data_IF_948790113675
#
_entry.id   IF_948790113675
#
_cell.length_a   1.000
_cell.length_b   1.000
_cell.length_c   1.000
_cell.angle_alpha   90.00
_cell.angle_beta   90.00
_cell.angle_gamma   90.00
#
_symmetry.space_group_name_H-M   'P 1'
#
loop_
_entity.id
_entity.type
_entity.pdbx_description
1 polymer ?
#
# COMPACT_ATOMS: atom_id res chain seq x y z
N UNK A 1 28.24 -43.58 72.33
CA UNK A 1 27.77 -44.36 71.17
C UNK A 1 26.76 -44.28 70.85
N UNK A 2 25.57 -44.50 71.69
CA UNK A 2 24.42 -44.26 71.13
C UNK A 2 24.03 -43.09 70.63
N UNK A 3 24.42 -41.57 71.23
CA UNK A 3 23.79 -40.58 70.54
C UNK A 3 24.17 -40.42 68.92
N UNK A 4 25.45 -40.73 68.80
CA UNK A 4 25.56 -41.40 67.01
C UNK A 4 25.01 -41.88 66.45
N UNK A 5 24.35 -43.07 66.80
CA UNK A 5 23.51 -43.94 66.55
C UNK A 5 22.32 -43.51 65.85
N UNK A 6 21.63 -42.62 67.20
CA UNK A 6 20.65 -42.30 66.56
C UNK A 6 20.79 -40.94 66.10
N UNK A 7 21.74 -40.38 65.83
CA UNK A 7 22.28 -39.30 64.90
C UNK A 7 22.03 -39.78 63.67
N UNK A 8 22.90 -40.91 63.42
CA UNK A 8 22.70 -41.50 62.03
C UNK A 8 21.74 -41.94 61.53
N UNK A 9 20.43 -42.51 62.13
CA UNK A 9 19.51 -43.26 61.72
C UNK A 9 18.22 -41.92 61.49
N UNK A 10 18.17 -40.96 62.29
CA UNK A 10 17.96 -39.55 61.86
C UNK A 10 18.41 -38.66 60.12
N UNK A 11 19.43 -38.88 59.81
CA UNK A 11 20.14 -38.79 59.05
C UNK A 11 19.31 -39.23 57.87
N UNK A 12 19.66 -40.86 57.79
CA UNK A 12 18.76 -41.44 56.84
C UNK A 12 17.25 -41.92 56.89
N UNK A 13 16.45 -41.41 57.41
CA UNK A 13 15.24 -41.33 57.59
C UNK A 13 15.24 -39.74 56.63
N UNK A 14 16.13 -39.31 56.89
CA UNK A 14 15.76 -37.54 56.16
C UNK A 14 15.69 -37.40 54.86
N UNK A 15 17.05 -38.37 54.40
CA UNK A 15 17.24 -38.65 52.96
C UNK A 15 16.43 -39.91 52.26
N UNK A 16 15.69 -40.54 52.96
CA UNK A 16 14.41 -41.20 52.34
C UNK A 16 13.72 -40.50 52.13
N UNK A 17 13.15 -39.60 52.93
CA UNK A 17 12.24 -38.32 53.01
C UNK A 17 12.04 -37.55 51.31
N UNK A 18 13.87 -37.15 51.55
CA UNK A 18 13.73 -36.75 50.23
C UNK A 18 13.50 -36.92 48.66
N UNK A 19 14.31 -38.74 49.09
CA UNK A 19 13.62 -39.53 47.89
C UNK A 19 12.58 -39.48 47.83
N UNK A 20 11.95 -39.80 48.50
CA UNK A 20 10.56 -39.66 48.07
C UNK A 20 9.48 -38.50 47.64
N UNK A 21 9.54 -37.71 47.81
CA UNK A 21 10.08 -36.12 47.17
C UNK A 21 10.01 -36.12 45.98
N UNK A 22 11.45 -36.27 45.62
CA UNK A 22 11.49 -36.58 43.88
C UNK A 22 11.13 -37.34 43.04
N UNK A 23 10.62 -38.60 44.14
CA UNK A 23 10.16 -39.67 43.54
C UNK A 23 8.72 -38.93 42.70
N UNK A 24 7.89 -38.67 43.86
CA UNK A 24 6.80 -38.02 43.80
C UNK A 24 6.60 -36.94 42.84
N UNK A 25 7.23 -36.21 42.50
CA UNK A 25 7.72 -34.98 41.46
C UNK A 25 8.11 -35.45 39.98
N UNK A 26 8.60 -36.89 40.09
CA UNK A 26 8.78 -37.48 38.99
C UNK A 26 7.67 -38.33 38.65
N UNK A 27 7.22 -38.93 39.11
CA UNK A 27 6.24 -39.71 38.73
C UNK A 27 4.82 -39.01 38.38
N UNK A 28 4.47 -40.28 37.66
CA UNK A 28 2.78 -39.92 36.90
C UNK A 28 1.79 -40.04 37.99
N UNK A 29 0.87 -38.90 38.22
CA UNK A 29 0.10 -38.96 39.25
C UNK A 29 -0.81 -40.11 39.22
N UNK A 30 -0.85 -40.86 38.59
CA UNK A 30 -1.95 -42.19 38.47
C UNK A 30 -0.83 -43.28 39.30
N UNK A 31 0.48 -43.41 39.29
CA UNK A 31 1.10 -44.10 39.67
C UNK A 31 1.70 -43.80 41.05
N UNK A 32 1.04 -43.19 41.88
CA UNK A 32 1.87 -42.13 43.40
C UNK A 32 1.23 -43.52 44.04
N UNK A 33 0.43 -44.06 44.24
CA UNK A 33 -0.44 -45.04 45.15
C UNK A 33 1.00 -46.35 45.76
N UNK A 34 1.86 -46.77 45.12
CA UNK A 34 2.85 -47.76 46.02
C UNK A 34 3.31 -46.81 46.72
N UNK A 35 4.05 -45.54 46.51
CA UNK A 35 4.89 -45.02 46.92
C UNK A 35 4.58 -43.95 48.46
N UNK A 36 3.50 -43.78 48.24
CA UNK A 36 2.08 -43.45 49.17
C UNK A 36 2.55 -44.22 50.42
N UNK A 37 1.57 -45.26 49.70
CA UNK A 37 1.82 -46.36 50.88
C UNK A 37 2.74 -47.14 51.60
N UNK A 38 3.96 -46.88 51.27
CA UNK A 38 5.49 -46.75 51.95
C UNK A 38 5.81 -46.17 52.32
N UNK A 39 5.26 -44.73 52.87
CA UNK A 39 5.11 -43.55 53.68
C UNK A 39 4.14 -43.84 54.28
N UNK A 40 2.99 -44.33 54.77
CA UNK A 40 2.02 -44.56 55.49
C UNK A 40 2.27 -46.08 56.37
N UNK A 41 2.83 -46.76 55.90
CA UNK A 41 3.27 -47.91 56.06
C UNK A 41 4.71 -48.00 57.21
N UNK A 42 5.17 -46.60 57.23
CA UNK A 42 6.46 -46.16 58.25
C UNK A 42 5.92 -45.38 59.37
N UNK A 43 6.59 -45.42 60.07
CA UNK A 43 6.09 -44.79 61.36
C UNK A 43 6.48 -43.15 61.54
N UNK A 44 6.90 -42.58 61.28
CA UNK A 44 7.47 -41.38 60.74
C UNK A 44 6.79 -40.18 59.85
N UNK A 45 5.51 -40.59 59.30
CA UNK A 45 4.88 -40.15 57.96
C UNK A 45 4.05 -39.17 58.55
N UNK A 46 4.22 -38.16 60.06
CA UNK A 46 4.08 -36.78 60.24
C UNK A 46 4.97 -36.33 59.83
N UNK A 47 6.42 -36.60 60.17
CA UNK A 47 7.72 -36.01 59.65
C UNK A 47 7.65 -35.40 58.00
N UNK A 48 6.53 -36.62 57.33
CA UNK A 48 7.34 -36.62 55.82
C UNK A 48 6.21 -35.49 55.15
N UNK A 49 5.19 -35.38 56.20
CA UNK A 49 4.27 -34.18 56.15
C UNK A 49 4.28 -32.80 55.68
N UNK A 50 5.15 -32.88 57.16
CA UNK A 50 6.17 -31.25 57.33
C UNK A 50 6.82 -30.94 56.28
N UNK A 51 7.81 -32.00 55.79
CA UNK A 51 8.91 -31.58 54.73
C UNK A 51 7.69 -31.72 53.71
N UNK A 52 6.86 -32.25 53.02
CA UNK A 52 6.21 -31.98 51.98
C UNK A 52 5.44 -30.65 51.88
N UNK A 53 4.75 -30.36 52.93
CA UNK A 53 4.07 -29.09 53.00
C UNK A 53 5.06 -27.68 52.97
N UNK A 54 6.64 -28.15 53.42
CA UNK A 54 8.25 -27.41 53.11
C UNK A 54 8.14 -26.83 52.07
N UNK A 55 8.26 -28.34 51.17
CA UNK A 55 8.32 -28.64 49.63
C UNK A 55 7.60 -27.65 48.72
N UNK A 56 6.16 -27.80 48.90
CA UNK A 56 4.80 -27.63 48.39
C UNK A 56 4.85 -25.85 48.61
N UNK A 57 5.14 -25.49 49.45
CA UNK A 57 5.39 -23.93 50.02
C UNK A 57 7.09 -23.30 49.78
N UNK A 58 8.07 -23.83 49.07
CA UNK A 58 9.10 -23.53 48.40
C UNK A 58 8.46 -23.97 46.69
N UNK A 59 8.13 -24.64 46.10
CA UNK A 59 7.51 -24.39 44.55
C UNK A 59 6.06 -23.37 44.62
N UNK A 60 5.87 -23.15 45.46
CA UNK A 60 4.54 -22.13 45.18
C UNK A 60 5.65 -20.50 45.16
N UNK A 61 6.55 -20.59 46.16
CA UNK A 61 7.07 -19.30 46.11
C UNK A 61 8.35 -19.02 44.61
N UNK A 62 8.59 -20.11 44.49
CA UNK A 62 9.41 -20.37 42.81
C UNK A 62 8.31 -20.29 41.81
N UNK A 63 7.13 -20.52 41.92
CA UNK A 63 6.18 -20.49 40.52
C UNK A 63 5.82 -18.54 40.81
N UNK A 64 5.81 -18.04 42.38
CA UNK A 64 5.26 -16.59 42.44
C UNK A 64 6.20 -15.77 41.87
N UNK A 65 7.74 -16.04 42.55
CA UNK A 65 9.07 -15.32 41.55
C UNK A 65 9.28 -15.61 39.78
N UNK A 66 9.02 -16.97 39.09
CA UNK A 66 8.70 -16.67 37.92
C UNK A 66 7.42 -16.01 37.03
N UNK A 67 6.87 -15.84 37.93
CA UNK A 67 5.23 -15.07 37.35
C UNK A 67 5.34 -13.55 37.51
N UNK A 68 6.30 -13.15 38.59
CA UNK A 68 6.83 -11.70 38.92
C UNK A 68 7.58 -11.21 38.20
N UNK A 69 8.90 -12.49 37.59
CA UNK A 69 9.60 -12.08 36.99
C UNK A 69 8.78 -11.22 35.32
N UNK A 70 7.94 -12.56 35.01
CA UNK A 70 7.62 -12.41 33.64
C UNK A 70 6.18 -11.86 33.21
N UNK A 71 6.03 -11.06 34.41
CA UNK A 71 4.78 -10.04 34.57
C UNK A 71 4.73 -8.81 33.96
N UNK A 72 5.85 -8.24 34.06
CA UNK A 72 6.41 -6.73 33.36
C UNK A 72 6.51 -7.03 31.74
N UNK A 73 7.30 -7.87 31.29
CA UNK A 73 7.47 -8.10 29.65
C UNK A 73 5.80 -8.63 29.06
N UNK A 74 4.90 -9.41 29.95
CA UNK A 74 3.76 -9.09 29.49
C UNK A 74 3.06 -7.91 29.36
N UNK A 75 2.51 -7.58 30.32
CA UNK A 75 2.28 -5.69 30.13
C UNK A 75 3.02 -5.00 29.37
N UNK A 76 4.45 -4.97 28.85
CA UNK A 76 4.95 -4.06 27.89
C UNK A 76 4.51 -4.71 26.54
N UNK A 77 4.44 -6.21 26.32
CA UNK A 77 3.48 -7.09 25.00
C UNK A 77 2.63 -6.20 24.54
N UNK A 78 1.68 -6.46 25.62
CA UNK A 78 -0.16 -5.67 25.32
C UNK A 78 0.03 -4.37 25.22
N UNK A 79 0.96 -3.71 26.11
CA UNK A 79 1.14 -1.97 25.36
C UNK A 79 1.75 -1.89 24.32
N UNK A 80 2.82 -2.46 23.91
CA UNK A 80 2.74 -2.46 22.17
C UNK A 80 2.00 -3.24 21.43
N UNK A 81 1.61 -4.00 21.96
CA UNK A 81 0.33 -4.16 20.91
C UNK A 81 -0.92 -3.21 20.47
N UNK A 82 -1.26 -2.66 21.09
CA UNK A 82 -2.28 -1.64 21.63
C UNK A 82 -1.58 -0.53 21.03
N UNK A 83 -0.27 -0.02 20.90
CA UNK A 83 0.46 1.16 20.06
C UNK A 83 0.54 0.46 18.74
N UNK A 84 0.62 -0.84 18.11
CA UNK A 84 0.48 -0.90 17.25
C UNK A 84 -0.93 -0.66 16.19
N UNK A 85 -1.96 -1.82 17.24
CA UNK A 85 -3.36 -0.95 16.93
C UNK A 85 -3.77 0.12 16.28
N UNK A 86 -2.98 1.48 17.07
CA UNK A 86 -3.53 2.98 17.21
C UNK A 86 -2.53 3.36 15.85
N UNK A 87 -1.44 3.30 15.60
CA UNK A 87 -0.65 3.19 14.04
C UNK A 87 -1.44 2.68 12.95
N UNK A 88 -1.68 1.44 13.14
CA UNK A 88 -2.61 0.85 11.65
C UNK A 88 -3.84 1.68 11.57
N UNK A 89 -4.63 2.25 12.70
CA UNK A 89 -5.64 2.56 12.33
C UNK A 89 -5.33 3.96 11.88
N UNK A 90 -4.27 4.68 12.63
CA UNK A 90 -3.82 6.08 12.11
C UNK A 90 -3.70 5.93 10.53
N UNK A 91 -2.63 5.10 9.75
CA UNK A 91 -2.56 4.62 8.66
C UNK A 91 -3.65 4.33 7.91
N UNK A 92 -5.02 3.67 8.18
CA UNK A 92 -5.86 3.02 7.60
C UNK A 92 -6.63 4.39 7.34
N UNK A 93 -6.77 6.02 8.27
CA UNK A 93 -7.25 6.62 7.63
C UNK A 93 -6.76 7.66 6.81
N UNK A 94 -5.26 7.91 6.86
CA UNK A 94 -4.29 8.76 6.01
C UNK A 94 -4.58 8.00 4.49
N UNK A 95 -4.26 6.77 4.71
CA UNK A 95 -4.34 5.57 3.26
C UNK A 95 -5.73 6.18 2.20
N UNK A 96 -6.52 6.30 3.25
CA UNK A 96 -8.41 6.76 2.53
C UNK A 96 -8.20 7.70 2.29
N UNK A 97 -7.94 8.96 2.99
CA UNK A 97 -7.46 9.70 2.72
C UNK A 97 -6.61 10.58 1.19
N UNK A 98 -5.21 9.99 1.01
CA UNK A 98 -4.47 9.76 -0.23
C UNK A 98 -4.91 9.06 -1.58
N UNK A 99 -6.22 8.08 -1.70
CA UNK A 99 -7.19 7.42 -2.25
C UNK A 99 -7.70 8.60 -2.71
N UNK A 100 -8.49 9.15 -1.76
CA UNK A 100 -9.63 10.22 -2.27
C UNK A 100 -8.97 11.13 -3.04
N UNK A 101 -7.80 11.80 -2.36
CA UNK A 101 -6.97 13.36 -3.08
C UNK A 101 -6.43 12.60 -4.61
N UNK A 102 -5.97 11.09 -4.40
CA UNK A 102 -5.82 10.74 -5.91
C UNK A 102 -6.90 10.59 -6.97
N UNK A 103 -8.51 9.76 -6.55
CA UNK A 103 -9.24 10.09 -7.02
C UNK A 103 -9.82 11.62 -8.23
N UNK A 104 -10.08 12.58 -6.54
CA UNK A 104 -10.07 14.02 -7.37
C UNK A 104 -9.03 14.61 -8.15
N UNK A 105 -7.74 14.23 -8.11
CA UNK A 105 -6.26 14.70 -8.93
C UNK A 105 -7.11 14.07 -10.19
N UNK A 106 -7.55 12.99 -10.48
CA UNK A 106 -7.25 12.19 -11.99
C UNK A 106 -8.54 12.88 -12.78
N UNK A 107 -9.55 13.26 -12.01
CA UNK A 107 -10.33 13.91 -12.92
C UNK A 107 -9.86 15.62 -13.42
N UNK A 108 -9.21 16.02 -12.56
CA UNK A 108 -8.77 17.07 -12.95
C UNK A 108 -8.08 16.95 -13.90
N UNK A 109 -6.92 15.76 -13.74
CA UNK A 109 -6.04 15.73 -14.97
C UNK A 109 -6.89 15.08 -17.09
N UNK A 110 -7.54 14.46 -15.96
CA UNK A 110 -8.37 14.13 -17.68
C UNK A 110 -8.76 15.29 -18.05
N UNK A 111 -9.73 16.27 -17.22
CA UNK A 111 -9.94 17.61 -17.81
C UNK A 111 -9.18 18.41 -18.23
N UNK A 112 -7.59 18.61 -18.21
CA UNK A 112 -6.75 19.18 -18.66
C UNK A 112 -6.07 18.22 -19.99
N UNK A 113 -6.21 17.00 -20.03
CA UNK A 113 -5.75 16.82 -21.16
C UNK A 113 -6.80 17.00 -22.47
N UNK A 114 -8.49 16.89 -22.09
CA UNK A 114 -9.31 17.30 -23.18
C UNK A 114 -9.07 19.20 -23.36
N UNK A 115 -9.02 19.74 -22.48
CA UNK A 115 -8.73 21.49 -22.74
C UNK A 115 -7.24 21.50 -23.79
N UNK A 116 -6.40 20.74 -23.72
CA UNK A 116 -5.13 20.91 -24.60
C UNK A 116 -5.74 20.50 -25.59
N UNK A 117 -6.61 19.43 -26.09
CA UNK A 117 -6.72 18.56 -26.94
C UNK A 117 -7.82 19.75 -27.76
N UNK A 118 -8.73 20.36 -27.33
CA UNK A 118 -9.56 21.13 -27.51
C UNK A 118 -8.59 22.40 -28.45
N UNK A 119 -7.93 23.52 -27.31
CA UNK A 119 -6.94 23.99 -28.08
C UNK A 119 -5.85 23.89 -28.78
N UNK A 120 -5.52 22.37 -29.00
CA UNK A 120 -5.04 22.22 -30.68
C UNK A 120 -5.55 22.34 -31.74
N UNK A 121 -6.72 22.01 -31.40
CA UNK A 121 -8.39 21.91 -32.72
C UNK A 121 -8.72 23.46 -33.15
N UNK A 122 -8.57 24.36 -31.81
CA UNK A 122 -9.00 25.59 -32.24
C UNK A 122 -7.70 26.18 -32.37
N UNK A 123 -6.70 26.22 -32.14
CA UNK A 123 -5.72 26.58 -33.41
C UNK A 123 -5.47 26.06 -34.64
N UNK A 124 -5.25 24.81 -34.94
CA UNK A 124 -5.75 24.08 -36.58
C UNK A 124 -6.96 24.59 -36.67
N UNK A 125 -8.33 24.87 -36.50
CA UNK A 125 -8.92 25.77 -36.87
C UNK A 125 -9.12 26.90 -37.30
N UNK A 126 -8.39 28.00 -36.13
CA UNK A 126 -8.07 29.48 -36.69
C UNK A 126 -6.82 29.60 -37.70
N UNK A 127 -6.30 28.59 -38.08
CA UNK A 127 -5.12 28.20 -39.15
C UNK A 127 -5.90 28.06 -40.45
N UNK A 128 -6.65 26.95 -40.33
CA UNK A 128 -7.23 27.03 -41.60
C UNK A 128 -8.31 28.02 -42.37
N UNK A 129 -8.64 28.71 -40.97
CA UNK A 129 -9.72 29.94 -41.58
C UNK A 129 -8.66 30.85 -42.13
N UNK A 130 -7.61 31.18 -41.03
CA UNK A 130 -6.43 32.60 -42.30
C UNK A 130 -6.30 31.79 -43.34
N UNK A 131 -5.53 30.58 -43.41
CA UNK A 131 -5.23 29.98 -45.04
C UNK A 131 -6.17 30.26 -46.01
N UNK A 132 -7.82 29.39 -45.87
CA UNK A 132 -8.79 30.17 -46.12
C UNK A 132 -9.30 30.77 -46.77
N UNK A 133 -9.00 32.37 -46.02
CA UNK A 133 -9.58 33.66 -46.05
C UNK A 133 -8.44 34.48 -47.25
N UNK A 134 -6.69 34.04 -47.02
CA UNK A 134 -6.15 34.34 -47.86
C UNK A 134 -6.17 33.65 -49.54
N UNK A 135 -6.98 32.65 -49.22
CA UNK A 135 -7.40 31.97 -50.96
C UNK A 135 -8.77 32.42 -51.62
N UNK A 136 -9.97 32.87 -50.71
CA UNK A 136 -11.35 33.95 -50.76
C UNK A 136 -10.85 35.09 -52.39
N UNK A 137 -9.72 35.95 -52.42
CA UNK A 137 -10.01 37.10 -53.66
C UNK A 137 -9.39 35.89 -54.88
N UNK A 138 -8.63 34.71 -54.53
CA UNK A 138 -8.16 34.01 -56.16
C UNK A 138 -9.63 33.43 -56.41
N UNK A 139 -10.38 32.60 -55.54
CA UNK A 139 -11.81 32.03 -56.05
C UNK A 139 -13.13 33.37 -56.48
N UNK A 140 -12.83 34.45 -56.56
CA UNK A 140 -13.84 35.59 -56.33
C UNK A 140 -13.47 35.43 -57.59
N UNK A 141 -12.09 36.04 -57.98
CA UNK A 141 -11.67 36.51 -59.45
C UNK A 141 -11.75 35.47 -60.23
N UNK A 142 -11.28 34.24 -59.87
CA UNK A 142 -11.56 33.30 -60.80
C UNK A 142 -13.47 33.00 -61.06
N UNK A 143 -14.02 33.02 -60.23
CA UNK A 143 -15.69 33.11 -60.78
C UNK A 143 -15.98 34.07 -61.65
N UNK A 144 -15.53 35.54 -60.79
CA UNK A 144 -15.41 36.41 -61.82
C UNK A 144 -15.10 36.72 -63.61
N UNK A 145 -13.74 35.85 -63.73
CA UNK A 145 -13.53 35.41 -65.45
C UNK A 145 -14.07 34.09 -65.52
N UNK A 146 -14.38 33.49 -65.33
CA UNK A 146 -15.63 32.18 -65.45
C UNK A 146 -16.66 33.36 -65.88
N UNK A 147 -17.69 33.64 -65.47
CA UNK A 147 -19.14 34.42 -65.62
C UNK A 147 -18.57 35.47 -67.09
N UNK A 148 -17.40 36.12 -67.25
CA UNK A 148 -16.92 36.82 -68.26
C UNK A 148 -16.95 36.05 -69.77
N UNK A 149 -16.23 34.98 -69.25
CA UNK A 149 -16.02 33.97 -70.49
C UNK A 149 -17.11 33.33 -71.05
N UNK A 150 -18.16 32.67 -70.10
CA UNK A 150 -19.74 32.04 -70.49
C UNK A 150 -20.38 33.53 -70.89
N UNK A 151 -19.97 34.34 -70.59
CA UNK A 151 -20.75 35.98 -71.31
C UNK A 151 -20.38 36.30 -72.37
N UNK A 152 -18.97 35.42 -72.99
CA UNK A 152 -18.10 35.55 -74.24
C UNK A 152 -17.80 37.26 -74.41
N UNK A 153 -17.79 38.00 -73.10
CA UNK A 153 -16.92 39.28 -72.81
C UNK A 153 -15.15 38.43 -72.89
N UNK A 154 -14.47 38.54 -74.14
CA UNK A 154 -13.47 38.04 -74.00
C UNK A 154 -12.44 39.12 -73.44
N UNK A 155 -12.33 39.75 -73.84
CA UNK A 155 -11.37 41.19 -73.22
C UNK A 155 -11.54 41.65 -72.30
N UNK A 156 -13.00 42.11 -71.41
CA UNK A 156 -12.62 42.15 -70.18
C UNK A 156 -11.90 40.24 -69.05
N UNK A 157 -12.10 39.42 -69.77
CA UNK A 157 -11.72 38.48 -69.00
C UNK A 157 -10.19 38.04 -69.26
N UNK A 158 -9.85 38.67 -70.47
CA UNK A 158 -8.51 38.27 -70.96
C UNK A 158 -7.67 39.11 -69.68
N UNK A 159 -7.97 40.58 -69.30
CA UNK A 159 -8.07 41.54 -68.06
C UNK A 159 -8.00 41.15 -66.84
N UNK A 160 -9.21 40.28 -66.86
CA UNK A 160 -9.50 39.40 -65.48
C UNK A 160 -8.37 38.66 -65.15
N UNK A 161 -7.75 37.48 -66.18
CA UNK A 161 -6.93 36.44 -66.28
C UNK A 161 -5.34 37.24 -65.81
N UNK A 162 -5.02 38.15 -66.71
CA UNK A 162 -3.92 39.05 -66.63
C UNK A 162 -3.93 39.65 -64.88
N UNK A 163 -4.64 39.67 -64.42
CA UNK A 163 -4.55 40.66 -62.57
C UNK A 163 -4.87 39.22 -61.76
N UNK A 164 -5.26 38.20 -62.15
CA UNK A 164 -5.16 36.97 -61.41
C UNK A 164 -4.09 36.37 -61.42
N UNK A 165 -3.40 36.51 -62.29
CA UNK A 165 -2.26 35.71 -62.39
C UNK A 165 -0.72 36.80 -61.62
N UNK A 166 -1.18 38.22 -61.73
CA UNK A 166 0.09 39.03 -61.49
C UNK A 166 -0.60 39.56 -59.64
N UNK A 167 -1.36 39.82 -59.56
CA UNK A 167 -2.07 39.87 -58.32
C UNK A 167 -2.17 39.18 -57.43
N UNK A 168 -3.04 37.82 -57.43
CA UNK A 168 -3.99 37.35 -56.46
C UNK A 168 -3.11 35.44 -56.62
N UNK A 169 -2.86 35.59 -57.60
CA UNK A 169 -1.78 33.61 -57.51
C UNK A 169 -0.80 34.22 -56.70
N UNK A 170 0.08 35.04 -56.92
CA UNK A 170 1.49 34.96 -56.47
C UNK A 170 1.36 35.38 -54.49
N UNK A 171 0.14 35.44 -54.06
CA UNK A 171 -0.15 35.69 -52.72
C UNK A 171 -0.35 33.99 -52.48
N UNK A 172 -0.79 33.02 -53.10
CA UNK A 172 -1.13 31.83 -52.55
C UNK A 172 -0.03 31.16 -53.16
N UNK A 173 1.31 31.09 -53.93
CA UNK A 173 2.19 30.33 -53.90
C UNK A 173 2.87 29.24 -53.07
N UNK A 174 2.79 29.70 -51.95
CA UNK A 174 3.67 28.91 -50.64
C UNK A 174 2.71 27.64 -50.63
N UNK A 175 0.99 27.46 -51.01
CA UNK A 175 0.20 26.24 -50.49
C UNK A 175 0.49 25.22 -51.48
N UNK A 176 0.75 23.58 -50.70
CA UNK A 176 0.83 22.80 -51.90
C UNK A 176 -0.23 22.54 -53.38
N UNK A 177 -1.41 23.00 -53.11
CA UNK A 177 -2.03 22.60 -54.34
C UNK A 177 -2.02 23.90 -55.47
N UNK A 178 -1.17 24.81 -55.02
CA UNK A 178 -0.59 25.58 -55.78
C UNK A 178 0.80 25.49 -56.85
N UNK A 179 1.47 24.66 -56.30
CA UNK A 179 3.12 24.17 -56.72
C UNK A 179 3.10 23.24 -58.07
N UNK A 180 1.57 22.88 -58.28
CA UNK A 180 1.57 22.00 -59.24
C UNK A 180 1.27 22.32 -60.81
N UNK A 181 -0.23 24.07 -60.69
CA UNK A 181 -0.90 24.34 -61.84
C UNK A 181 -0.37 25.39 -62.49
N UNK A 182 0.37 26.38 -61.53
CA UNK A 182 0.89 27.54 -61.89
C UNK A 182 2.12 27.73 -63.11
N UNK A 183 2.88 26.46 -63.52
CA UNK A 183 3.92 26.24 -64.43
C UNK A 183 3.20 25.97 -65.60
N UNK A 184 1.67 26.14 -65.89
CA UNK A 184 1.06 25.19 -66.91
C UNK A 184 0.03 26.22 -67.40
N UNK A 185 -0.02 27.38 -67.33
CA UNK A 185 -0.99 28.20 -67.81
C UNK A 185 -0.38 28.98 -68.66
#
# INVERSE_FOLDING_TARGET
EEAAWMSSETVETAAEHERILREIESTDTNCIGPTLRSVYDGQEHGLFMDKLDVRIRNHDREIEKMCNHHFQGFVDSITELLKVRGEALKLKVRSKRTSLHRRTGRGLMNSMEELQRCRVQQRNIATTIDKLTHCLPVLEMYSRLQEQMRAKRYYPALCTLEQLEQTCLPRVEQYRFCGGSLVSL
#
